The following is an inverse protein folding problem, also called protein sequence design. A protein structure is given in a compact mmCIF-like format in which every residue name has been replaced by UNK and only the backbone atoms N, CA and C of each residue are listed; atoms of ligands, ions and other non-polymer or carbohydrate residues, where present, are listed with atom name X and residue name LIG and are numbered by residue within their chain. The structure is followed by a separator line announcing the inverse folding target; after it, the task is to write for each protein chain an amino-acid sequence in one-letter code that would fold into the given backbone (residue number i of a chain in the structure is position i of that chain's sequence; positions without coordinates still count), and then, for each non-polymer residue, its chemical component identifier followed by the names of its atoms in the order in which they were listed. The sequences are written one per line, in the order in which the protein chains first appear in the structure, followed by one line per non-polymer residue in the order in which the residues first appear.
data_IF_587890485650
#
_entry.id   IF_587890485650
#
_cell.length_a   1.000
_cell.length_b   1.000
_cell.length_c   1.000
_cell.angle_alpha   90.00
_cell.angle_beta   90.00
_cell.angle_gamma   90.00
#
_symmetry.space_group_name_H-M   'P 1'
#
loop_
_entity.id
_entity.type
_entity.pdbx_description
1 polymer ?
#
# COMPACT_ATOMS: atom_id res chain seq x y z
N UNK A 1 14.04 -9.27 5.92
CA UNK A 1 13.15 -10.19 5.24
C UNK A 1 11.95 -9.67 4.13
N UNK A 2 11.67 -9.10 2.95
CA UNK A 2 11.00 -9.21 2.40
C UNK A 2 9.33 -9.09 2.71
N UNK A 3 8.42 -8.87 3.38
CA UNK A 3 7.23 -9.04 3.09
C UNK A 3 6.25 -8.46 1.50
N UNK A 4 6.35 -9.67 1.01
CA UNK A 4 5.46 -9.14 -0.25
C UNK A 4 4.06 -9.26 -0.37
N UNK A 5 3.59 -7.95 0.19
CA UNK A 5 1.96 -7.61 0.78
C UNK A 5 1.18 -7.57 -1.06
N UNK A 6 0.45 -8.53 -1.09
CA UNK A 6 -0.29 -8.62 -2.14
C UNK A 6 -1.43 -7.84 -2.03
N UNK A 7 -2.63 -6.70 -2.67
CA UNK A 7 -3.37 -5.83 -2.56
C UNK A 7 -3.82 -5.85 -3.76
N UNK A 8 -5.22 -5.95 -3.95
CA UNK A 8 -6.35 -5.00 -5.32
C UNK A 8 -6.37 -3.82 -5.26
N UNK A 9 -6.04 -3.52 -6.87
CA UNK A 9 -7.37 -1.80 -6.80
C UNK A 9 -8.23 -1.74 -6.81
N UNK A 10 -8.83 -0.47 -6.28
CA UNK A 10 -10.20 -0.36 -7.35
C UNK A 10 -10.83 -1.05 -8.09
N UNK A 11 -9.89 -1.44 -9.47
CA UNK A 11 -9.62 -2.11 -10.21
C UNK A 11 -9.83 -3.27 -10.72
N UNK A 12 -9.68 -4.62 -9.37
CA UNK A 12 -9.61 -5.18 -9.42
C UNK A 12 -8.09 -6.01 -10.21
N UNK A 13 -7.02 -4.90 -10.04
CA UNK A 13 -5.79 -5.48 -10.73
C UNK A 13 -4.90 -5.66 -9.10
N UNK A 14 -4.34 -7.35 -9.02
CA UNK A 14 -3.67 -7.59 -8.52
C UNK A 14 -2.15 -6.63 -8.48
N UNK A 15 -1.77 -6.10 -7.47
CA UNK A 15 0.17 -5.15 -6.92
C UNK A 15 0.50 -5.68 -5.87
N UNK A 16 1.83 -5.15 -5.74
CA UNK A 16 2.80 -5.68 -4.48
C UNK A 16 3.31 -4.45 -4.38
N UNK A 17 2.87 -4.32 -2.49
CA UNK A 17 3.17 -3.66 -2.20
C UNK A 17 5.16 -3.76 -1.95
N UNK A 18 6.02 -2.70 -2.06
CA UNK A 18 7.19 -3.16 -2.00
C UNK A 18 7.25 -2.30 -0.66
N UNK A 19 8.73 -1.37 -0.31
CA UNK A 19 9.42 -0.99 1.02
C UNK A 19 8.02 -0.16 1.76
N UNK A 20 7.83 -0.41 2.82
CA UNK A 20 7.64 0.86 3.75
C UNK A 20 7.99 2.19 3.33
N UNK A 21 7.94 3.24 3.15
CA UNK A 21 8.05 4.54 2.79
C UNK A 21 7.93 5.26 4.07
N UNK A 22 7.35 5.55 4.95
CA UNK A 22 7.20 6.05 6.43
C UNK A 22 5.39 5.40 6.77
N UNK A 23 5.30 5.56 8.13
CA UNK A 23 4.42 5.41 8.72
C UNK A 23 3.52 6.53 9.64
N UNK A 24 2.27 6.85 9.66
CA UNK A 24 1.59 7.56 10.51
C UNK A 24 0.59 7.22 11.54
N UNK A 25 -0.15 8.29 12.48
CA UNK A 25 -1.08 7.81 13.09
C UNK A 25 -2.37 7.01 12.30
N UNK A 26 -2.53 7.67 11.32
CA UNK A 26 -3.82 7.46 10.13
C UNK A 26 -3.65 5.85 9.38
N UNK A 27 -2.18 5.51 9.45
CA UNK A 27 -1.56 4.54 8.28
C UNK A 27 -0.13 4.34 7.82
N UNK A 28 0.13 3.86 6.77
CA UNK A 28 1.31 3.46 6.03
C UNK A 28 1.49 3.57 5.24
N UNK A 29 2.36 3.94 4.40
CA UNK A 29 2.99 4.37 3.04
C UNK A 29 3.67 3.19 2.34
N UNK A 30 3.62 2.97 1.38
CA UNK A 30 4.90 2.11 0.64
C UNK A 30 5.01 2.40 -0.70
N UNK A 31 6.22 1.81 -1.58
CA UNK A 31 6.28 1.76 -2.77
C UNK A 31 5.26 0.63 -3.46
N UNK A 32 4.78 0.95 -4.48
CA UNK A 32 4.25 -0.32 -5.08
C UNK A 32 5.50 -0.40 -6.52
N UNK A 33 5.37 -2.18 -6.42
CA UNK A 33 6.46 -2.80 -7.35
C UNK A 33 6.07 -2.64 -8.41
N UNK A 34 4.92 -2.42 -9.02
CA UNK A 34 4.61 -2.59 -10.63
C UNK A 34 4.82 -0.40 -10.88
N UNK A 35 4.64 0.27 -10.33
CA UNK A 35 4.32 1.28 -10.49
C UNK A 35 5.43 2.44 -10.01
N UNK A 36 6.57 2.22 -10.66
CA UNK A 36 7.80 3.62 -10.46
C UNK A 36 7.01 4.99 -9.71
N UNK A 37 6.45 5.28 -10.20
CA UNK A 37 5.72 6.45 -9.95
C UNK A 37 4.47 7.51 -8.66
N UNK A 38 4.32 6.15 -7.92
CA UNK A 38 3.04 5.76 -7.39
C UNK A 38 3.43 5.16 -5.85
N UNK A 39 2.54 5.56 -5.26
CA UNK A 39 2.80 4.69 -3.53
C UNK A 39 1.09 4.63 -3.06
N UNK A 40 1.53 3.59 -2.22
CA UNK A 40 0.04 3.12 -1.44
C UNK A 40 -0.02 3.56 -0.22
N UNK A 41 -1.26 4.40 0.10
CA UNK A 41 -1.44 4.06 1.55
C UNK A 41 -2.32 3.14 1.91
N UNK A 42 -1.92 2.46 3.16
CA UNK A 42 -2.58 1.42 4.03
C UNK A 42 -3.18 2.31 5.39
N UNK A 43 -4.40 2.25 5.40
CA UNK A 43 -4.94 2.80 6.48
C UNK A 43 -4.98 1.95 7.52
N UNK A 44 -4.88 2.05 9.18
CA UNK A 44 -4.98 1.24 9.79
C UNK A 44 -6.43 1.03 10.50
N UNK A 45 -7.40 1.90 10.11
CA UNK A 45 -8.80 1.89 10.53
C UNK A 45 -9.35 2.23 8.67
N UNK A 46 -10.51 1.24 8.37
CA UNK A 46 -11.23 1.65 7.40
C UNK A 46 -11.89 3.34 7.91
N UNK A 47 -11.79 3.70 6.64
CA UNK A 47 -12.49 5.03 6.74
C UNK A 47 -14.19 4.82 7.21
N UNK A 48 -14.23 6.23 8.05
CA UNK A 48 -15.88 6.46 8.66
C UNK A 48 -16.88 6.11 6.82
N UNK A 49 -17.95 5.77 6.87
CA UNK A 49 -18.68 5.66 5.35
C UNK A 49 -19.06 6.61 5.61
#
# INVERSE_FOLDING_TARGET
MKTNIKVFTSTDELTTLGRELGKGGEGAVYDIEEFVDSVAKIYHTPPPP
#
